data_IF_701488465389
#
_entry.id   IF_701488465389
#
_cell.length_a   1.000
_cell.length_b   1.000
_cell.length_c   1.000
_cell.angle_alpha   90.00
_cell.angle_beta   90.00
_cell.angle_gamma   90.00
#
_symmetry.space_group_name_H-M   'P 1'
#
loop_
_entity.id
_entity.type
_entity.pdbx_description
1 polymer ?
#
# COMPACT_ATOMS: atom_id res chain seq x y z
N UNK A 1 0.08 -5.67 0.86
CA UNK A 1 -1.29 -6.25 1.85
C UNK A 1 -1.35 -6.63 3.35
N UNK A 2 -0.12 -7.15 3.47
CA UNK A 2 0.37 -7.19 4.88
C UNK A 2 0.75 -5.80 5.71
N UNK A 3 1.07 -5.03 5.21
CA UNK A 3 1.53 -3.60 5.52
C UNK A 3 0.03 -3.34 5.95
N UNK A 4 -0.83 -2.74 5.00
CA UNK A 4 -1.98 -1.81 5.77
C UNK A 4 -2.15 -3.17 6.74
N UNK A 5 -2.81 -4.54 7.32
CA UNK A 5 -2.98 -5.74 7.93
C UNK A 5 -2.05 -5.50 9.28
N UNK A 6 -1.10 -5.52 9.20
CA UNK A 6 -0.10 -5.57 10.24
C UNK A 6 -0.74 -3.75 11.27
N UNK A 7 -0.75 -2.92 10.43
CA UNK A 7 -1.31 -1.54 11.02
C UNK A 7 -2.68 -1.31 10.85
N UNK A 8 -3.56 -2.20 10.85
CA UNK A 8 -5.04 -2.14 11.12
C UNK A 8 -5.66 -0.53 10.36
N UNK A 9 -5.10 -0.54 8.95
CA UNK A 9 -5.43 0.68 8.40
C UNK A 9 -6.71 0.57 8.32
N UNK A 10 -8.04 1.21 8.42
CA UNK A 10 -9.06 1.24 8.03
C UNK A 10 -8.69 2.08 5.88
N UNK A 11 -10.61 1.82 5.45
CA UNK A 11 -10.15 2.32 4.35
C UNK A 11 -10.68 4.05 4.59
N UNK A 12 -10.00 4.65 3.36
CA UNK A 12 -10.21 6.10 3.43
C UNK A 12 -8.40 6.69 4.36
N UNK A 13 -7.96 5.74 5.25
CA UNK A 13 -6.41 5.91 5.70
C UNK A 13 -5.67 5.82 5.25
N UNK A 14 -4.45 6.62 5.48
CA UNK A 14 -3.37 7.16 4.61
C UNK A 14 -2.37 6.02 5.26
N UNK A 15 -1.72 5.08 4.87
CA UNK A 15 -0.26 4.56 4.76
C UNK A 15 0.82 5.71 5.01
N UNK A 16 1.97 6.05 5.75
CA UNK A 16 2.38 7.25 5.35
C UNK A 16 3.93 6.17 4.50
N UNK A 17 4.65 6.86 3.54
CA UNK A 17 5.95 6.05 2.94
C UNK A 17 6.59 5.75 4.04
N UNK A 18 6.91 6.54 5.02
CA UNK A 18 8.12 6.11 6.46
C UNK A 18 7.57 4.21 6.70
N UNK A 19 6.89 4.18 6.60
CA UNK A 19 5.66 2.85 7.27
C UNK A 19 5.59 2.01 6.26
N UNK A 20 5.70 2.40 5.16
CA UNK A 20 4.94 1.56 3.80
C UNK A 20 6.29 0.68 3.11
N UNK A 21 7.70 1.83 3.25
CA UNK A 21 8.72 1.39 3.05
C UNK A 21 9.40 0.17 3.08
N UNK A 22 9.66 -0.30 4.61
CA UNK A 22 10.28 -1.85 4.66
C UNK A 22 9.18 -2.77 4.04
N UNK A 23 8.04 -2.65 4.14
CA UNK A 23 6.96 -3.78 3.61
C UNK A 23 7.17 -3.79 2.13
N UNK A 24 6.83 -2.53 1.84
CA UNK A 24 7.76 -2.59 0.05
C UNK A 24 8.76 -3.38 -0.36
N UNK A 25 10.01 -3.26 0.25
CA UNK A 25 11.53 -3.53 -0.14
C UNK A 25 11.18 -4.76 0.30
N UNK A 26 10.39 -5.31 1.22
CA UNK A 26 10.20 -7.18 2.03
C UNK A 26 9.41 -7.67 0.66
N UNK A 27 8.46 -6.98 -0.17
CA UNK A 27 7.51 -7.91 -1.33
C UNK A 27 7.96 -7.60 -2.40
N UNK A 28 9.04 -6.61 -2.95
CA UNK A 28 9.28 -5.95 -4.15
C UNK A 28 10.51 -5.96 -4.04
N UNK A 29 11.20 -7.01 -3.28
CA UNK A 29 12.91 -6.39 -3.27
C UNK A 29 13.90 -6.22 -4.37
N UNK A 30 13.36 -6.76 -6.11
CA UNK A 30 13.88 -6.81 -7.08
C UNK A 30 13.55 -5.56 -8.17
N UNK A 31 13.08 -4.34 -7.01
CA UNK A 31 12.75 -3.23 -7.86
C UNK A 31 13.98 -2.04 -6.92
N UNK A 32 14.39 -1.42 -8.50
CA UNK A 32 15.61 -0.53 -7.41
C UNK A 32 14.96 0.77 -7.45
N UNK A 33 13.73 1.26 -7.72
CA UNK A 33 12.45 2.31 -7.23
C UNK A 33 11.54 1.79 -6.48
N UNK A 34 11.55 0.69 -5.17
CA UNK A 34 10.38 -0.07 -5.10
C UNK A 34 9.69 0.63 -4.95
N UNK A 35 9.65 1.96 -4.26
CA UNK A 35 8.44 3.09 -4.09
C UNK A 35 7.78 3.39 -5.39
N UNK A 36 8.07 3.87 -6.26
CA UNK A 36 7.82 4.49 -7.43
C UNK A 36 6.58 2.95 -8.17
N UNK A 37 7.43 1.98 -8.30
CA UNK A 37 6.53 0.71 -9.29
C UNK A 37 5.62 0.23 -8.59
N UNK A 38 5.95 0.39 -7.26
CA UNK A 38 5.04 -0.46 -5.83
C UNK A 38 3.66 0.34 -6.11
N UNK A 39 3.89 1.71 -5.80
CA UNK A 39 3.02 2.68 -6.21
C UNK A 39 2.29 2.91 -6.97
N UNK A 40 3.31 2.28 -8.25
CA UNK A 40 1.96 2.51 -9.75
C UNK A 40 1.44 1.30 -10.05
N UNK A 41 1.82 -0.08 -9.41
CA UNK A 41 1.49 -1.46 -9.32
C UNK A 41 0.18 -1.34 -8.33
N UNK A 42 0.14 -0.62 -7.27
CA UNK A 42 -0.81 -0.56 -6.37
C UNK A 42 -2.48 0.42 -6.80
N UNK A 43 -1.38 1.79 -7.11
CA UNK A 43 -2.78 2.69 -7.72
C UNK A 43 -3.32 1.70 -9.03
N UNK A 44 -2.70 0.85 -9.87
CA UNK A 44 -3.02 0.51 -11.38
C UNK A 44 -3.87 -0.58 -10.93
N UNK A 45 -4.17 -1.40 -9.36
CA UNK A 45 -4.97 -2.34 -9.03
C UNK A 45 -6.11 -2.07 -8.43
N UNK A 46 -5.93 -0.41 -8.25
CA UNK A 46 -7.47 0.37 -7.50
C UNK A 46 -7.25 -0.30 -5.90
N UNK A 47 -6.34 -0.58 -5.42
CA UNK A 47 -6.79 -0.94 -3.82
C UNK A 47 -5.76 0.36 -3.15
N UNK A 48 -5.04 0.95 -3.62
CA UNK A 48 -4.80 2.52 -2.91
C UNK A 48 -4.72 3.78 -3.99
N UNK A 49 -4.94 4.76 -3.33
CA UNK A 49 -4.63 5.87 -4.13
C UNK A 49 -3.53 6.66 -3.60
N UNK A 50 -2.43 6.94 -4.59
CA UNK A 50 -1.01 7.84 -4.11
C UNK A 50 -1.54 8.89 -3.60
N UNK A 51 -1.10 9.61 -2.38
CA UNK A 51 -1.36 10.45 -1.76
C UNK A 51 -0.31 11.52 -1.53
N UNK A 52 -0.29 12.78 -1.02
CA UNK A 52 1.03 13.71 -1.02
C UNK A 52 1.90 13.03 0.10
N UNK A 53 1.34 12.37 0.80
CA UNK A 53 1.81 11.94 2.29
C UNK A 53 2.15 10.08 2.36
N UNK A 54 1.67 9.95 1.83
CA UNK A 54 1.69 8.00 1.62
C UNK A 54 0.62 7.43 0.43
N UNK A 55 0.35 6.06 0.78
CA UNK A 55 -1.06 5.50 0.07
C UNK A 55 -2.40 5.16 0.88
N UNK A 56 -3.23 5.92 0.21
CA UNK A 56 -4.57 5.88 1.33
C UNK A 56 -5.16 4.74 0.37
N UNK A 57 -5.60 3.61 1.66
CA UNK A 57 -6.43 2.31 1.06
C UNK A 57 -7.49 2.85 0.74
N UNK A 58 -7.72 2.48 -0.54
CA UNK A 58 -9.54 2.32 -0.99
C UNK A 58 -10.30 1.41 -0.29
N UNK A 59 -11.71 1.02 -0.74
CA UNK A 59 -12.40 0.55 -0.17
C UNK A 59 -12.41 -0.87 -0.51
N UNK A 60 -12.03 -0.89 -1.79
CA UNK A 60 -11.64 -2.19 -2.37
C UNK A 60 -10.35 -3.18 -2.06
N UNK A 61 -9.20 -2.10 -2.02
CA UNK A 61 -8.34 -2.52 -1.20
C UNK A 61 -8.53 -3.06 0.30
N UNK A 62 -9.00 -2.67 1.23
CA UNK A 62 -9.92 -2.77 2.31
C UNK A 62 -10.72 -4.06 2.80
N UNK A 63 -11.35 -4.37 1.73
CA UNK A 63 -12.05 -5.44 0.84
C UNK A 63 -11.29 -7.16 0.66
N UNK A 64 -10.32 -6.56 -0.40
CA UNK A 64 -9.13 -7.50 -0.30
C UNK A 64 -8.12 -7.95 0.77
N UNK A 65 -8.08 -6.89 1.74
CA UNK A 65 -7.35 -7.29 3.12
C UNK A 65 -7.89 -7.95 4.56
N UNK A 66 -9.72 -7.90 4.34
CA UNK A 66 -10.59 -8.38 5.08
C UNK A 66 -11.15 -10.00 4.66
N UNK A 67 -11.09 -9.83 3.64
CA UNK A 67 -11.66 -11.66 2.90
C UNK A 67 -10.55 -12.78 2.51
N UNK A 68 -9.36 -12.51 3.61
CA UNK A 68 -8.62 -13.28 3.64
C UNK A 68 -8.32 -13.93 4.74
#
# INVERSE_FOLDING_TARGET
MDAFRAKNIKEGEVLTYQELYPILQEKYPKYKDVQKEAEQHLAKSGFVNPAPEGLMLTQIGYRALTEK
#
